data_IF_904183248564
#
_entry.id   IF_904183248564
#
_cell.length_a   1.000
_cell.length_b   1.000
_cell.length_c   1.000
_cell.angle_alpha   90.00
_cell.angle_beta   90.00
_cell.angle_gamma   90.00
#
_symmetry.space_group_name_H-M   'P 1'
#
loop_
_entity.id
_entity.type
_entity.pdbx_description
1 polymer ?
#
# COMPACT_ATOMS: atom_id res chain seq x y z
N UNK A 1 -14.87 -8.83 55.10
CA UNK A 1 -14.10 -8.09 54.02
C UNK A 1 -14.75 -8.63 53.23
N UNK A 2 -14.52 -7.19 52.18
CA UNK A 2 -14.72 -7.42 51.02
C UNK A 2 -13.38 -7.80 49.84
N UNK A 3 -13.90 -9.25 49.23
CA UNK A 3 -13.15 -9.87 48.25
C UNK A 3 -13.52 -9.70 46.94
N UNK A 4 -13.05 -7.90 46.12
CA UNK A 4 -13.41 -7.80 44.94
C UNK A 4 -13.29 -8.66 43.82
N UNK A 5 -14.68 -8.26 43.42
CA UNK A 5 -15.00 -9.62 41.82
C UNK A 5 -13.74 -8.44 41.25
N UNK A 6 -12.70 -9.21 40.63
CA UNK A 6 -12.26 -8.85 39.76
C UNK A 6 -12.74 -9.42 37.72
N UNK A 7 -13.74 -8.47 37.49
CA UNK A 7 -14.20 -8.72 36.18
C UNK A 7 -12.91 -8.24 35.62
N UNK A 8 -12.43 -8.90 34.77
CA UNK A 8 -11.75 -8.62 33.76
C UNK A 8 -12.65 -8.94 32.39
N UNK A 9 -12.92 -7.76 32.18
CA UNK A 9 -13.43 -7.23 31.51
C UNK A 9 -12.78 -7.31 30.06
N UNK A 10 -12.41 -8.45 29.43
CA UNK A 10 -12.32 -8.93 28.09
C UNK A 10 -13.06 -8.21 27.34
N UNK A 11 -12.77 -7.40 26.28
CA UNK A 11 -13.53 -6.53 25.24
C UNK A 11 -12.76 -7.68 24.11
N UNK A 12 -13.01 -8.73 24.22
CA UNK A 12 -12.82 -9.37 22.40
C UNK A 12 -13.46 -8.83 21.57
N UNK A 13 -12.46 -8.34 20.63
CA UNK A 13 -12.72 -7.81 19.94
C UNK A 13 -13.13 -9.15 19.19
N UNK A 14 -14.42 -9.63 18.50
CA UNK A 14 -15.04 -10.82 18.16
C UNK A 14 -14.12 -11.18 16.76
N UNK A 15 -13.33 -12.03 16.96
CA UNK A 15 -13.13 -12.54 15.38
C UNK A 15 -11.36 -13.02 15.49
N UNK A 16 -10.84 -12.12 16.66
CA UNK A 16 -9.05 -12.75 15.97
C UNK A 16 -8.78 -14.02 17.05
N UNK A 17 -8.70 -15.14 16.50
CA UNK A 17 -8.30 -16.53 17.26
C UNK A 17 -6.58 -15.55 17.63
N UNK A 18 -6.24 -16.84 18.43
CA UNK A 18 -4.91 -15.93 19.35
C UNK A 18 -3.77 -16.03 18.54
N UNK A 19 -3.67 -16.93 17.47
CA UNK A 19 -2.57 -17.60 17.12
C UNK A 19 -2.84 -16.57 15.17
N UNK A 20 -4.07 -16.45 14.66
CA UNK A 20 -4.04 -15.12 13.39
C UNK A 20 -3.68 -13.68 13.98
N UNK A 21 -3.97 -13.30 15.30
CA UNK A 21 -3.36 -11.72 15.15
C UNK A 21 -1.95 -11.51 15.45
N UNK A 22 -1.02 -12.26 15.56
CA UNK A 22 0.51 -11.39 15.09
C UNK A 22 0.79 -11.86 13.57
N UNK A 23 0.23 -12.44 12.63
CA UNK A 23 0.47 -12.62 11.57
C UNK A 23 -0.13 -11.69 10.44
N UNK A 24 -1.70 -11.24 11.24
CA UNK A 24 -1.93 -10.53 10.33
C UNK A 24 -1.58 -9.05 10.75
N UNK A 25 -0.85 -8.63 12.13
CA UNK A 25 -0.41 -7.62 11.98
C UNK A 25 0.76 -7.22 11.38
N UNK A 26 1.42 -7.96 10.89
CA UNK A 26 2.76 -7.91 10.47
C UNK A 26 2.75 -8.10 9.25
N UNK A 27 1.31 -8.55 8.85
CA UNK A 27 1.31 -8.21 6.87
C UNK A 27 0.63 -7.03 6.86
N UNK A 28 0.21 -6.66 7.71
CA UNK A 28 -0.94 -5.27 7.96
C UNK A 28 0.48 -4.23 8.07
N UNK A 29 1.27 -4.83 8.65
CA UNK A 29 2.80 -2.96 8.67
C UNK A 29 3.63 -3.36 7.24
N UNK A 30 3.69 -4.87 6.69
CA UNK A 30 4.84 -4.75 5.10
C UNK A 30 3.96 -3.94 4.37
N UNK A 31 2.36 -3.98 4.45
CA UNK A 31 1.37 -2.94 3.22
C UNK A 31 1.05 -2.44 3.68
N UNK A 32 1.59 -1.84 4.99
CA UNK A 32 2.41 -0.05 5.31
C UNK A 32 3.13 0.57 4.89
N UNK A 33 3.98 -0.43 5.05
CA UNK A 33 5.78 -0.02 4.39
C UNK A 33 5.87 0.12 2.79
N UNK A 34 4.98 -0.76 2.14
CA UNK A 34 5.52 -1.47 0.71
C UNK A 34 4.35 -0.06 0.28
N UNK A 35 3.25 0.67 0.76
CA UNK A 35 2.84 1.58 0.51
C UNK A 35 3.53 3.03 0.64
N UNK A 36 4.28 3.06 1.78
CA UNK A 36 4.93 4.19 1.94
C UNK A 36 6.30 4.18 0.87
N UNK A 37 7.02 3.05 0.25
CA UNK A 37 7.62 2.79 -0.75
C UNK A 37 7.26 3.44 -1.87
N UNK A 38 6.10 2.79 -2.13
CA UNK A 38 5.75 3.34 -3.68
C UNK A 38 5.59 4.41 -3.53
N UNK A 39 4.56 5.07 -3.09
CA UNK A 39 4.71 6.55 -2.57
C UNK A 39 6.04 7.87 -2.58
N UNK A 40 7.40 6.93 -2.04
CA UNK A 40 8.45 7.88 -1.83
C UNK A 40 8.95 7.92 -2.94
N UNK A 41 9.46 6.17 -3.72
CA UNK A 41 9.93 6.21 -5.02
C UNK A 41 9.09 6.95 -6.00
N UNK A 42 8.16 7.16 -6.27
CA UNK A 42 7.26 7.80 -7.03
C UNK A 42 7.65 9.37 -7.00
N UNK A 43 7.58 9.89 -5.54
CA UNK A 43 7.93 10.85 -5.16
C UNK A 43 9.44 11.54 -5.57
N UNK A 44 10.50 10.19 -5.69
CA UNK A 44 11.28 11.06 -5.90
C UNK A 44 11.98 10.96 -7.80
N UNK A 45 10.67 10.25 -8.36
CA UNK A 45 11.16 10.42 -10.06
C UNK A 45 10.27 11.39 -10.11
N UNK A 46 9.22 12.11 -9.58
CA UNK A 46 8.67 13.69 -9.46
C UNK A 46 9.93 14.35 -9.59
N UNK A 47 10.39 14.75 -8.20
CA UNK A 47 11.72 15.41 -7.97
C UNK A 47 12.79 15.28 -9.06
N UNK A 48 13.16 14.51 -9.70
CA UNK A 48 14.22 13.98 -10.66
C UNK A 48 13.61 14.47 -12.29
N UNK A 49 12.60 14.28 -12.33
CA UNK A 49 11.61 14.95 -13.59
C UNK A 49 11.50 16.67 -13.61
N UNK A 50 11.65 16.80 -12.49
CA UNK A 50 11.08 18.49 -12.01
C UNK A 50 12.60 19.04 -12.24
N UNK A 51 13.43 18.45 -12.22
CA UNK A 51 14.74 19.16 -12.43
C UNK A 51 15.40 19.31 -14.11
N UNK A 52 16.26 20.68 -14.29
CA UNK A 52 15.93 21.22 -15.96
C UNK A 52 16.68 19.83 -16.69
N UNK A 53 17.77 19.06 -16.09
CA UNK A 53 17.84 17.84 -17.07
C UNK A 53 17.28 16.57 -16.17
N UNK A 54 16.63 15.24 -16.99
CA UNK A 54 16.24 14.30 -16.23
C UNK A 54 17.33 13.18 -15.88
N UNK A 55 17.75 13.01 -15.14
CA UNK A 55 18.55 11.61 -15.10
C UNK A 55 17.74 10.47 -15.34
N UNK A 56 17.95 10.35 -16.23
CA UNK A 56 16.97 8.91 -17.01
C UNK A 56 17.54 7.54 -16.24
N UNK A 57 18.45 6.92 -15.63
CA UNK A 57 19.14 6.25 -15.24
C UNK A 57 18.53 5.96 -13.70
N UNK A 58 18.36 7.19 -12.91
CA UNK A 58 18.16 7.40 -11.23
C UNK A 58 16.61 7.32 -11.16
N UNK A 59 15.81 7.89 -12.38
CA UNK A 59 14.14 7.51 -12.69
C UNK A 59 14.06 6.52 -12.82
N UNK A 60 14.46 5.78 -13.80
CA UNK A 60 14.32 4.69 -13.87
C UNK A 60 15.07 2.88 -13.08
N UNK A 61 15.86 3.32 -11.78
CA UNK A 61 16.12 2.87 -10.93
C UNK A 61 15.04 2.80 -9.67
N UNK A 62 14.45 4.56 -9.66
CA UNK A 62 13.32 4.50 -8.60
C UNK A 62 11.53 3.68 -9.52
N UNK A 63 11.61 4.05 -10.58
CA UNK A 63 10.49 3.39 -11.36
C UNK A 63 10.54 1.61 -10.94
N UNK A 64 11.83 0.89 -11.19
CA UNK A 64 11.50 -0.42 -10.89
C UNK A 64 11.27 -0.87 -9.14
N UNK A 65 12.05 0.04 -8.78
CA UNK A 65 11.51 0.08 -7.05
C UNK A 65 10.03 0.48 -6.70
N UNK A 66 9.49 0.90 -7.70
CA UNK A 66 7.90 1.25 -7.70
C UNK A 66 7.38 -0.42 -8.02
N UNK A 67 7.81 -0.76 -9.38
CA UNK A 67 7.40 -1.61 -9.77
C UNK A 67 7.80 -2.73 -8.53
N UNK A 68 8.39 -3.03 -8.03
CA UNK A 68 8.47 -4.10 -6.94
C UNK A 68 7.94 -4.14 -5.64
N UNK A 69 7.79 -2.99 -5.41
CA UNK A 69 7.20 -2.36 -4.18
C UNK A 69 5.44 -2.95 -4.51
N UNK A 70 4.61 -2.62 -5.23
CA UNK A 70 3.94 -3.01 -5.81
C UNK A 70 3.36 -4.78 -6.17
N UNK A 71 4.21 -5.27 -6.29
CA UNK A 71 4.19 -6.46 -6.45
C UNK A 71 4.03 -6.84 -5.18
N UNK A 72 5.03 -6.52 -4.24
CA UNK A 72 4.97 -7.22 -2.72
C UNK A 72 3.42 -6.56 -2.13
N UNK A 73 3.02 -5.53 -2.11
CA UNK A 73 1.78 -5.25 -1.86
C UNK A 73 0.55 -6.02 -2.33
N UNK A 74 0.39 -6.53 -3.58
CA UNK A 74 -0.26 -7.46 -4.06
C UNK A 74 -0.18 -8.76 -3.76
N UNK A 75 1.39 -9.32 -3.65
CA UNK A 75 1.24 -10.21 -2.42
C UNK A 75 0.52 -10.63 -1.06
N UNK A 76 0.80 -9.50 -0.26
CA UNK A 76 0.20 -8.89 0.87
C UNK A 76 -1.19 -8.69 0.78
N UNK A 77 -1.81 -8.36 0.24
CA UNK A 77 -3.08 -8.62 -0.01
C UNK A 77 -3.93 -9.60 -0.17
N UNK A 78 -3.23 -10.35 -0.72
CA UNK A 78 -3.75 -12.05 -1.29
C UNK A 78 -3.72 -12.70 -0.23
N UNK A 79 -2.54 -12.84 1.10
CA UNK A 79 -1.99 -13.36 2.27
C UNK A 79 -2.68 -12.52 3.09
N UNK A 80 -2.95 -11.33 3.30
CA UNK A 80 -3.91 -10.55 4.58
C UNK A 80 -5.51 -11.56 4.16
N UNK A 81 -6.20 -11.18 2.86
CA UNK A 81 -7.19 -11.65 2.15
C UNK A 81 -7.78 -13.08 3.17
N UNK A 82 -6.53 -14.21 2.94
CA UNK A 82 -6.59 -15.26 3.76
C UNK A 82 -6.45 -15.11 4.58
N UNK A 83 -6.19 -14.49 5.79
CA UNK A 83 -6.45 -14.35 6.94
C UNK A 83 -7.27 -14.32 7.56
N UNK A 84 -7.84 -12.91 7.49
CA UNK A 84 -9.32 -12.92 7.78
C UNK A 84 -10.76 -13.61 7.70
N UNK A 85 -10.92 -13.43 9.11
CA UNK A 85 -12.37 -14.75 9.28
C UNK A 85 -13.33 -14.12 8.13
N UNK A 86 -14.36 -14.29 8.16
CA UNK A 86 -15.88 -13.96 7.09
C UNK A 86 -16.32 -13.05 7.92
N UNK A 87 -16.33 -12.49 9.18
CA UNK A 87 -16.85 -11.29 9.52
C UNK A 87 -15.86 -10.47 9.42
N UNK A 88 -14.52 -9.89 9.92
CA UNK A 88 -13.62 -9.36 9.13
C UNK A 88 -13.63 -8.85 7.61
N UNK A 89 -14.29 -10.03 7.14
CA UNK A 89 -14.35 -9.94 5.54
C UNK A 89 -15.37 -8.66 5.39
N UNK A 90 -16.52 -8.80 5.73
CA UNK A 90 -17.33 -8.41 6.06
C UNK A 90 -17.38 -6.93 6.45
N UNK A 91 -16.06 -6.50 7.37
CA UNK A 91 -15.95 -4.80 7.73
C UNK A 91 -14.56 -4.66 6.57
N UNK A 92 -13.83 -5.01 6.33
CA UNK A 92 -12.90 -4.42 5.06
C UNK A 92 -13.31 -4.65 3.82
N UNK A 93 -14.44 -5.44 3.40
CA UNK A 93 -14.29 -5.97 1.99
C UNK A 93 -14.38 -5.13 0.87
N UNK A 94 -15.03 -3.45 0.90
CA UNK A 94 -15.37 -2.53 0.25
C UNK A 94 -14.03 -1.91 0.28
N UNK A 95 -13.02 -1.91 1.20
CA UNK A 95 -11.74 -0.90 1.27
C UNK A 95 -10.87 -2.04 0.41
N UNK A 96 -10.59 -3.17 0.90
CA UNK A 96 -9.94 -4.10 -0.05
C UNK A 96 -10.14 -4.13 -1.80
N UNK A 97 -11.10 -4.37 -1.70
CA UNK A 97 -11.78 -4.23 -3.18
C UNK A 97 -11.13 -2.39 -3.89
N UNK A 98 -11.29 -1.68 -2.91
CA UNK A 98 -10.23 -0.34 -3.33
C UNK A 98 -9.07 -0.32 -3.55
N UNK A 99 -8.47 -0.90 -2.74
CA UNK A 99 -6.85 -1.32 -2.47
C UNK A 99 -6.62 -2.17 -3.70
N UNK A 100 -7.24 -3.21 -4.07
CA UNK A 100 -7.42 -4.21 -5.36
C UNK A 100 -6.93 -3.04 -6.88
N UNK A 101 -8.35 -2.46 -6.83
CA UNK A 101 -8.58 -1.90 -8.21
C UNK A 101 -7.11 -0.68 -7.66
N UNK A 102 -6.69 0.15 -6.92
CA UNK A 102 -5.69 0.65 -6.87
C UNK A 102 -4.19 0.08 -7.49
N UNK A 103 -3.94 -0.55 -6.82
CA UNK A 103 -2.85 -1.89 -7.69
C UNK A 103 -2.91 -1.69 -8.73
N UNK A 104 -4.12 -1.86 -9.52
CA UNK A 104 -4.64 -2.36 -10.95
C UNK A 104 -4.16 -0.77 -11.79
N UNK A 105 -4.39 0.01 -11.05
CA UNK A 105 -4.66 1.46 -11.73
C UNK A 105 -2.51 1.75 -11.36
N UNK A 106 -2.20 1.78 -10.47
CA UNK A 106 -0.70 1.54 -10.17
C UNK A 106 0.19 0.87 -10.90
N UNK A 107 -0.38 -0.44 -11.74
CA UNK A 107 0.82 -0.89 -12.88
C UNK A 107 0.17 -0.79 -13.50
N UNK A 108 -0.36 0.02 -14.17
CA UNK A 108 -0.77 0.56 -15.80
C UNK A 108 0.37 1.89 -15.63
N UNK A 109 0.60 2.59 -14.52
CA UNK A 109 0.81 3.90 -14.39
C UNK A 109 1.95 3.34 -14.38
N UNK A 110 2.84 2.68 -13.83
CA UNK A 110 4.10 2.00 -13.46
C UNK A 110 5.23 1.64 -14.33
N UNK A 111 4.19 0.91 -15.43
CA UNK A 111 4.19 0.36 -17.05
C UNK A 111 4.41 1.26 -17.97
N UNK A 112 3.56 2.39 -17.86
CA UNK A 112 3.53 3.79 -18.92
C UNK A 112 5.12 4.45 -18.74
N UNK A 113 5.22 4.44 -17.34
CA UNK A 113 6.18 5.49 -16.78
C UNK A 113 7.68 4.51 -16.89
N UNK A 114 7.86 3.32 -17.37
CA UNK A 114 8.90 2.74 -17.05
C UNK A 114 9.29 2.61 -18.90
N UNK A 115 7.87 2.70 -19.58
CA UNK A 115 7.91 2.91 -21.29
C UNK A 115 7.95 4.19 -21.69
N UNK A 116 8.35 4.83 -20.47
CA UNK A 116 8.77 6.82 -21.29
C UNK A 116 9.67 6.23 -20.65
N UNK A 117 10.55 6.08 -19.42
CA UNK A 117 11.64 6.23 -19.19
C UNK A 117 12.70 5.71 -19.74
N UNK A 118 12.54 4.59 -20.72
CA UNK A 118 12.92 3.78 -21.46
C UNK A 118 13.30 4.23 -23.03
N UNK A 119 12.62 5.26 -23.18
CA UNK A 119 12.78 5.80 -24.55
C UNK A 119 14.46 6.15 -24.86
N UNK A 120 14.84 6.92 -26.03
CA UNK A 120 16.38 7.50 -25.81
C UNK A 120 16.10 8.93 -25.82
N UNK A 121 15.33 9.47 -25.86
CA UNK A 121 15.12 10.77 -25.25
C UNK A 121 13.68 10.59 -24.45
N UNK A 122 14.02 10.75 -23.49
CA UNK A 122 12.36 10.40 -22.29
C UNK A 122 12.33 11.72 -22.13
N UNK A 123 10.45 12.00 -22.22
CA UNK A 123 10.06 13.56 -21.88
C UNK A 123 10.18 13.54 -19.88
N UNK A 124 10.89 14.38 -19.92
CA UNK A 124 11.07 14.44 -18.39
C UNK A 124 9.37 15.05 -17.91
N UNK A 125 8.38 16.04 -18.63
CA UNK A 125 7.46 16.32 -18.39
C UNK A 125 6.15 15.02 -18.35
N UNK A 126 6.09 14.85 -19.47
CA UNK A 126 5.70 13.48 -19.34
C UNK A 126 6.12 12.27 -18.02
N UNK A 127 7.06 12.20 -17.89
CA UNK A 127 7.89 11.25 -16.48
C UNK A 127 7.42 11.74 -15.40
N UNK A 128 7.22 13.20 -15.17
CA UNK A 128 6.65 13.85 -14.06
C UNK A 128 5.01 13.59 -13.72
N UNK A 129 4.29 14.29 -14.69
CA UNK A 129 2.86 13.38 -14.97
C UNK A 129 2.52 12.08 -14.21
N UNK A 130 3.15 10.86 -15.18
CA UNK A 130 2.89 10.10 -14.58
C UNK A 130 3.48 9.27 -13.07
N UNK A 131 4.40 9.93 -12.87
CA UNK A 131 4.81 9.68 -11.19
C UNK A 131 4.06 11.16 -10.31
N UNK A 132 3.36 12.10 -10.56
CA UNK A 132 2.37 12.68 -9.90
C UNK A 132 1.18 11.97 -9.49
N UNK A 133 0.45 11.10 -11.11
CA UNK A 133 -0.62 10.69 -10.76
C UNK A 133 -0.54 8.99 -9.96
N UNK A 134 0.56 8.11 -10.01
CA UNK A 134 1.12 7.25 -9.27
C UNK A 134 1.05 7.80 -7.76
N UNK A 135 1.88 8.37 -7.06
CA UNK A 135 1.74 9.55 -6.18
C UNK A 135 0.43 9.72 -5.21
N UNK A 136 -0.71 10.21 -5.72
CA UNK A 136 -2.07 11.16 -6.26
C UNK A 136 -2.54 9.53 -5.86
N UNK A 137 -2.60 8.31 -6.83
CA UNK A 137 -3.00 7.03 -6.76
C UNK A 137 -2.89 6.44 -5.27
N UNK A 138 -1.12 6.15 -5.32
CA UNK A 138 -0.75 5.33 -4.06
C UNK A 138 -1.37 6.46 -2.37
N UNK A 139 -1.74 7.41 -2.00
CA UNK A 139 -2.64 8.05 -1.72
C UNK A 139 -3.91 7.08 -1.46
N UNK A 140 -4.55 7.72 -1.84
CA UNK A 140 -6.17 6.57 -2.00
C UNK A 140 -5.45 5.26 -1.65
N UNK A 141 -4.61 4.32 -2.40
CA UNK A 141 -4.92 3.11 -1.32
C UNK A 141 -4.01 3.24 -0.33
N UNK A 142 -3.31 4.09 0.19
CA UNK A 142 -2.87 3.85 1.45
C UNK A 142 -3.98 4.49 2.56
N UNK A 143 -5.06 5.62 2.44
CA UNK A 143 -6.24 5.68 3.04
C UNK A 143 -6.99 4.37 3.25
N UNK A 144 -7.29 3.61 1.89
CA UNK A 144 -7.70 2.80 2.18
C UNK A 144 -7.21 2.13 3.25
N UNK A 145 -6.25 1.51 2.89
CA UNK A 145 -5.21 0.59 4.04
C UNK A 145 -5.64 1.19 5.43
N UNK A 146 -5.46 2.56 5.69
CA UNK A 146 -5.64 2.61 7.17
C UNK A 146 -6.81 3.02 7.38
N UNK A 147 -8.12 2.75 6.64
CA UNK A 147 -9.27 2.39 6.95
C UNK A 147 -9.85 1.43 7.08
N UNK A 148 -8.59 -0.21 6.62
CA UNK A 148 -9.02 -1.54 6.65
C UNK A 148 -8.56 -1.67 8.26
N UNK A 149 -7.36 -1.06 8.46
CA UNK A 149 -6.70 -0.96 9.69
C UNK A 149 -7.44 -1.21 10.99
N UNK A 150 -8.09 0.42 10.63
CA UNK A 150 -8.77 0.57 11.85
C UNK A 150 -10.03 -0.15 11.68
N UNK A 151 -10.85 -0.76 10.84
CA UNK A 151 -12.29 -1.35 10.95
C UNK A 151 -11.78 -2.39 11.33
N UNK A 152 -10.49 -3.07 11.60
CA UNK A 152 -10.01 -4.36 12.60
C UNK A 152 -9.69 -4.28 13.93
N UNK A 153 -9.91 -2.81 14.20
CA UNK A 153 -9.19 -1.99 15.66
C UNK A 153 -7.49 -1.97 15.71
N UNK A 154 -6.81 -2.13 14.35
CA UNK A 154 -5.48 -2.24 14.49
C UNK A 154 -4.80 -0.73 14.69
N UNK A 155 -3.86 -0.34 15.08
CA UNK A 155 -3.08 0.88 15.09
C UNK A 155 -2.22 0.76 13.52
#
# INVERSE_FOLDING_TARGET
>A
MNTVRICILFMFLPGLTIAQAPELTQQQELLTRDCKNVRGHAGRVVEEASQSELNAALARAHAGEVVKNLRAMEQQLQSVRKLYTKEQLGLVGAEQASMEKTCATLKDLAGRLEQELKKENPDRLQARKIAVELRAEMNKGYDAHQRMKKSLGMK
#
